data_IF_551820615303
#
_entry.id   IF_551820615303
#
_cell.length_a   1.000
_cell.length_b   1.000
_cell.length_c   1.000
_cell.angle_alpha   90.00
_cell.angle_beta   90.00
_cell.angle_gamma   90.00
#
_symmetry.space_group_name_H-M   'P 1'
#
loop_
_entity.id
_entity.type
_entity.pdbx_description
1 polymer ?
#
# COMPACT_ATOMS: atom_id res chain seq x y z
N UNK A 1 1.46 -39.01 -6.33
CA UNK A 1 2.11 -38.40 -5.65
C UNK A 1 1.95 -37.79 -4.58
N UNK A 2 2.36 -38.27 -3.84
CA UNK A 2 2.31 -37.79 -2.14
C UNK A 2 2.25 -36.23 -1.56
N UNK A 3 3.87 -35.90 -2.03
CA UNK A 3 3.88 -34.50 -1.38
C UNK A 3 4.03 -33.88 -2.91
N UNK A 4 4.44 -32.45 -2.90
CA UNK A 4 4.77 -31.58 -4.05
C UNK A 4 5.65 -30.47 -3.74
N UNK A 5 6.41 -30.00 -4.60
CA UNK A 5 7.07 -28.87 -4.64
C UNK A 5 7.03 -27.75 -3.79
N UNK A 6 7.55 -27.07 -2.56
CA UNK A 6 7.47 -26.18 -1.70
C UNK A 6 6.77 -27.01 -0.35
N UNK A 7 5.96 -28.32 -0.03
CA UNK A 7 5.73 -29.16 0.95
C UNK A 7 6.85 -28.93 2.21
N UNK A 8 6.59 -28.68 2.88
CA UNK A 8 7.49 -28.65 4.42
C UNK A 8 7.33 -30.19 5.45
N UNK A 9 8.46 -31.18 5.19
CA UNK A 9 7.97 -32.52 5.48
C UNK A 9 8.95 -32.83 6.53
N UNK A 10 8.62 -33.24 7.65
CA UNK A 10 9.55 -33.83 8.73
C UNK A 10 10.22 -35.19 7.98
N UNK A 11 11.85 -34.89 8.21
CA UNK A 11 12.41 -36.77 7.98
C UNK A 11 11.91 -37.63 9.51
N UNK A 12 11.78 -38.54 9.36
CA UNK A 12 11.63 -39.73 10.54
C UNK A 12 13.05 -39.27 11.39
N UNK A 13 12.30 -39.87 12.49
CA UNK A 13 13.48 -39.34 13.97
C UNK A 13 15.09 -40.73 13.64
N UNK A 14 13.98 -41.66 12.92
CA UNK A 14 14.95 -43.19 12.78
C UNK A 14 14.84 -43.76 11.33
N UNK A 15 15.78 -43.53 10.53
CA UNK A 15 15.91 -44.05 9.18
C UNK A 15 16.97 -45.09 8.90
N UNK A 16 17.26 -46.02 10.66
CA UNK A 16 18.24 -46.63 10.16
C UNK A 16 17.53 -48.05 9.48
N UNK A 17 16.19 -48.15 9.23
CA UNK A 17 15.55 -49.24 8.85
C UNK A 17 15.07 -49.06 7.89
N UNK A 18 15.43 -47.73 7.18
CA UNK A 18 15.00 -47.59 5.75
C UNK A 18 15.57 -47.97 4.97
N UNK A 19 15.01 -48.15 3.24
CA UNK A 19 16.00 -49.14 2.56
C UNK A 19 17.02 -48.58 1.86
N UNK A 20 17.24 -47.36 2.03
CA UNK A 20 17.81 -46.50 1.07
C UNK A 20 19.12 -45.38 1.72
N UNK A 21 18.93 -45.94 3.24
CA UNK A 21 20.31 -45.09 3.64
C UNK A 21 21.56 -45.49 3.77
N UNK A 22 22.12 -44.25 3.54
CA UNK A 22 23.44 -44.10 2.88
C UNK A 22 24.50 -45.08 4.35
N UNK A 23 25.40 -45.62 3.64
CA UNK A 23 26.00 -46.45 4.80
C UNK A 23 26.88 -46.00 5.65
N UNK A 24 27.43 -44.80 5.26
CA UNK A 24 28.20 -44.02 5.96
C UNK A 24 27.71 -42.58 7.09
N UNK A 25 26.21 -42.86 6.97
CA UNK A 25 25.77 -42.31 8.17
C UNK A 25 25.51 -40.66 7.93
N UNK A 26 26.38 -40.02 6.93
CA UNK A 26 25.86 -38.55 6.73
C UNK A 26 24.40 -37.99 6.98
N UNK A 27 23.50 -39.29 6.54
CA UNK A 27 22.54 -38.49 6.38
C UNK A 27 21.58 -38.11 7.79
N UNK A 28 22.51 -39.04 8.97
CA UNK A 28 21.23 -39.04 9.81
C UNK A 28 21.09 -38.23 11.21
N UNK A 29 22.25 -37.06 10.81
CA UNK A 29 22.13 -35.22 11.02
C UNK A 29 21.02 -34.72 10.93
N UNK A 30 20.32 -35.21 10.23
CA UNK A 30 19.03 -34.74 9.19
C UNK A 30 17.57 -35.59 9.92
N UNK A 31 17.83 -36.77 10.78
CA UNK A 31 16.75 -37.24 11.39
C UNK A 31 15.99 -36.64 12.46
N UNK A 32 14.53 -36.75 12.45
CA UNK A 32 13.51 -35.51 12.83
C UNK A 32 13.39 -33.97 12.40
N UNK A 33 14.33 -33.53 11.68
CA UNK A 33 14.60 -32.55 10.97
C UNK A 33 13.30 -32.10 10.08
N UNK A 34 12.66 -30.80 9.77
CA UNK A 34 11.77 -30.87 9.28
C UNK A 34 12.85 -29.82 8.08
N UNK A 35 12.27 -30.54 6.70
CA UNK A 35 13.06 -29.75 5.36
C UNK A 35 11.96 -29.25 4.89
N UNK A 36 12.14 -28.28 3.51
CA UNK A 36 11.32 -28.01 2.48
C UNK A 36 11.47 -28.88 1.13
N UNK A 37 10.42 -29.41 0.53
CA UNK A 37 10.86 -30.31 -0.99
C UNK A 37 11.35 -28.73 -1.87
N UNK A 38 12.43 -29.28 -2.60
CA UNK A 38 12.79 -28.37 -3.67
C UNK A 38 11.98 -28.92 -4.89
N UNK A 39 12.14 -30.47 -4.88
CA UNK A 39 11.95 -31.15 -6.96
C UNK A 39 11.73 -32.65 -6.40
N UNK A 40 10.89 -32.75 -7.13
CA UNK A 40 10.26 -34.48 -7.30
C UNK A 40 11.24 -34.89 -8.32
N UNK A 41 11.78 -35.85 -7.85
CA UNK A 41 12.83 -36.75 -9.36
C UNK A 41 12.31 -37.93 -9.85
N UNK A 42 11.48 -38.64 -8.70
CA UNK A 42 10.45 -39.35 -9.26
C UNK A 42 9.21 -39.64 -8.09
N UNK A 43 8.08 -40.58 -8.92
CA UNK A 43 6.88 -40.56 -7.94
C UNK A 43 6.98 -40.87 -6.31
N UNK A 44 8.01 -41.46 -5.72
CA UNK A 44 8.17 -41.33 -4.73
C UNK A 44 10.13 -41.02 -3.87
N UNK A 45 10.13 -40.28 -4.93
CA UNK A 45 11.61 -39.48 -4.47
C UNK A 45 12.00 -38.09 -4.21
N UNK A 46 12.63 -37.45 -3.97
CA UNK A 46 12.35 -36.16 -3.19
C UNK A 46 13.50 -35.53 -3.12
N UNK A 47 13.99 -34.01 -3.85
CA UNK A 47 15.00 -33.41 -3.00
C UNK A 47 14.67 -32.24 -2.06
N UNK A 48 15.81 -31.77 -1.04
CA UNK A 48 14.73 -31.10 -0.08
C UNK A 48 15.90 -29.83 -0.52
N UNK A 49 15.53 -28.37 -0.07
CA UNK A 49 16.65 -26.82 -0.43
C UNK A 49 17.28 -27.09 0.99
N UNK A 50 17.42 -27.32 2.14
CA UNK A 50 17.72 -27.40 3.55
C UNK A 50 19.26 -28.35 3.47
N UNK A 51 19.20 -29.33 2.48
CA UNK A 51 20.21 -30.15 2.10
C UNK A 51 21.22 -29.33 0.66
N UNK A 52 20.75 -28.70 0.17
CA UNK A 52 21.10 -28.17 -1.33
C UNK A 52 20.66 -29.21 -2.01
N UNK A 53 19.58 -29.96 -1.92
CA UNK A 53 19.45 -30.88 -2.70
C UNK A 53 20.72 -32.02 -3.02
N UNK A 54 21.37 -32.34 -1.57
CA UNK A 54 22.82 -33.14 -1.81
C UNK A 54 22.33 -34.54 -1.56
N UNK A 55 20.97 -34.71 -1.29
CA UNK A 55 20.49 -36.01 -1.09
C UNK A 55 19.10 -36.64 -1.86
N UNK A 56 19.26 -38.16 -2.31
CA UNK A 56 17.40 -38.20 -2.77
C UNK A 56 16.69 -38.74 -1.80
N UNK A 57 15.92 -38.37 -0.88
CA UNK A 57 14.83 -38.67 -0.01
C UNK A 57 14.07 -39.71 -0.45
N UNK A 58 13.41 -40.37 -0.36
CA UNK A 58 12.24 -41.25 -0.56
C UNK A 58 11.31 -41.15 0.38
N UNK A 59 10.24 -41.57 0.28
CA UNK A 59 8.93 -41.54 0.80
C UNK A 59 9.15 -42.71 1.99
N UNK A 60 9.86 -43.50 2.04
CA UNK A 60 9.97 -44.14 3.61
C UNK A 60 10.24 -43.35 4.36
N UNK A 61 11.22 -42.21 3.87
CA UNK A 61 12.30 -41.44 4.61
C UNK A 61 11.26 -40.34 5.67
N UNK A 62 10.20 -39.82 4.81
CA UNK A 62 9.80 -38.61 5.28
C UNK A 62 8.72 -39.44 6.31
N UNK A 63 8.64 -38.58 7.58
CA UNK A 63 7.50 -39.27 8.61
C UNK A 63 6.07 -38.48 8.14
N UNK A 64 6.22 -37.12 7.73
CA UNK A 64 4.65 -36.94 7.52
C UNK A 64 4.76 -35.31 6.82
N UNK A 65 3.87 -34.42 5.82
CA UNK A 65 3.97 -33.65 6.08
C UNK A 65 3.93 -32.52 7.56
N UNK A 66 4.74 -31.28 7.45
CA UNK A 66 4.69 -30.27 8.22
C UNK A 66 3.73 -29.65 8.17
N UNK A 67 2.37 -28.91 9.28
CA UNK A 67 1.73 -28.23 8.48
C UNK A 67 2.14 -26.83 8.62
N UNK A 68 2.06 -25.94 7.77
CA UNK A 68 3.24 -24.88 8.09
C UNK A 68 1.77 -23.90 7.65
N UNK A 69 1.87 -22.85 8.64
CA UNK A 69 0.73 -21.50 8.80
C UNK A 69 0.57 -21.18 7.71
N UNK A 70 -0.74 -21.15 6.74
CA UNK A 70 -0.76 -20.58 5.67
C UNK A 70 -0.05 -18.96 5.60
N UNK A 71 0.43 -18.15 4.39
CA UNK A 71 0.65 -17.00 4.62
C UNK A 71 -0.97 -16.69 4.44
N UNK A 72 -0.81 -14.95 4.77
CA UNK A 72 -2.03 -14.16 5.07
C UNK A 72 -2.79 -14.46 3.42
N UNK A 73 -1.38 -14.49 2.19
CA UNK A 73 -2.33 -14.45 0.64
C UNK A 73 -2.85 -15.27 0.36
N UNK A 74 -2.28 -16.74 1.01
CA UNK A 74 -2.95 -18.20 0.55
C UNK A 74 -4.22 -17.87 1.15
N UNK A 75 -4.21 -17.89 2.27
CA UNK A 75 -5.33 -17.80 3.19
C UNK A 75 -6.71 -17.10 2.00
N UNK A 76 -6.47 -15.84 1.87
CA UNK A 76 -7.26 -14.95 0.92
C UNK A 76 -7.78 -15.55 -0.49
N UNK A 77 -6.50 -16.38 -0.93
CA UNK A 77 -7.08 -17.43 -2.37
C UNK A 77 -7.63 -18.53 -2.03
N UNK A 78 -7.03 -19.16 -0.92
CA UNK A 78 -8.34 -20.37 -0.42
C UNK A 78 -9.53 -20.41 -0.20
N UNK A 79 -9.56 -18.82 0.54
CA UNK A 79 -11.65 -18.55 0.64
C UNK A 79 -11.53 -18.52 -0.68
N UNK A 80 -11.43 -17.49 -1.89
CA UNK A 80 -11.97 -17.04 -2.78
C UNK A 80 -12.34 -18.97 -3.10
N UNK A 81 -11.32 -19.82 -3.74
CA UNK A 81 -11.32 -20.91 -4.00
C UNK A 81 -12.38 -21.92 -3.89
N UNK A 82 -12.95 -21.76 -2.30
CA UNK A 82 -13.64 -22.80 -1.51
C UNK A 82 -15.09 -21.70 -1.47
N UNK A 83 -14.65 -20.82 -1.08
CA UNK A 83 -16.16 -20.69 -1.31
C UNK A 83 -16.96 -19.78 -2.87
N UNK A 84 -15.99 -19.19 -3.46
CA UNK A 84 -15.99 -18.69 -4.80
C UNK A 84 -16.45 -17.50 -4.91
N UNK A 85 -15.98 -16.58 -6.43
CA UNK A 85 -15.23 -15.38 -6.63
C UNK A 85 -16.93 -14.97 -6.58
N UNK A 86 -18.37 -15.15 -7.03
CA UNK A 86 -19.60 -14.49 -6.88
C UNK A 86 -19.90 -14.26 -5.17
N UNK A 87 -19.67 -14.81 -4.26
CA UNK A 87 -19.91 -15.47 -3.09
C UNK A 87 -19.21 -14.07 -2.52
N UNK A 88 -17.87 -13.94 -2.88
CA UNK A 88 -16.66 -13.41 -2.13
C UNK A 88 -16.90 -12.01 -2.55
N UNK A 89 -17.85 -11.50 -3.55
CA UNK A 89 -18.12 -10.37 -4.19
C UNK A 89 -19.56 -9.84 -3.21
N UNK A 90 -20.47 -10.64 -2.87
CA UNK A 90 -21.58 -10.64 -1.89
C UNK A 90 -21.14 -10.44 -0.36
N UNK A 91 -20.63 -10.77 -0.01
CA UNK A 91 -19.87 -11.09 1.12
C UNK A 91 -19.22 -9.46 1.37
N UNK A 92 -18.35 -8.91 0.35
CA UNK A 92 -17.58 -7.38 0.56
C UNK A 92 -19.00 -6.44 0.09
N UNK A 93 -19.79 -6.41 -0.60
CA UNK A 93 -20.58 -6.06 -0.29
C UNK A 93 -21.73 -5.73 1.38
N UNK A 94 -21.77 -7.03 1.87
CA UNK A 94 -22.20 -7.25 3.41
C UNK A 94 -21.43 -6.63 4.25
N UNK A 95 -20.04 -6.99 3.82
CA UNK A 95 -18.72 -5.85 5.12
C UNK A 95 -19.03 -4.38 4.88
N UNK A 96 -19.11 -4.27 3.43
CA UNK A 96 -19.41 -2.30 3.08
C UNK A 96 -20.38 -1.94 4.15
N UNK A 97 -21.57 -2.90 4.35
CA UNK A 97 -22.72 -2.18 4.62
C UNK A 97 -22.91 -2.10 6.34
N UNK A 98 -21.92 -3.09 6.65
CA UNK A 98 -21.51 -3.65 8.47
C UNK A 98 -20.94 -2.94 9.02
N UNK A 99 -19.70 -1.95 8.21
CA UNK A 99 -19.26 -0.62 8.34
C UNK A 99 -19.64 0.60 8.27
N UNK A 100 -20.28 0.77 7.37
CA UNK A 100 -21.81 1.96 7.07
C UNK A 100 -22.48 1.77 8.43
N UNK A 101 -23.22 0.88 8.90
CA UNK A 101 -23.97 0.47 10.44
C UNK A 101 -22.81 1.08 11.46
N UNK A 102 -21.69 -0.27 11.54
CA UNK A 102 -21.10 0.87 12.91
C UNK A 102 -20.52 2.28 12.80
N UNK A 103 -20.07 2.94 11.57
CA UNK A 103 -19.76 4.45 11.57
C UNK A 103 -20.86 5.65 12.13
N UNK A 104 -22.00 4.76 11.64
CA UNK A 104 -23.35 5.60 12.03
C UNK A 104 -23.96 5.32 13.17
N UNK A 105 -23.22 4.24 14.17
CA UNK A 105 -23.31 4.31 15.39
C UNK A 105 -22.23 4.97 16.23
N UNK A 106 -21.10 4.74 15.67
CA UNK A 106 -20.04 5.70 16.26
C UNK A 106 -20.43 7.21 16.31
N UNK A 107 -20.90 7.59 15.35
CA UNK A 107 -21.30 8.89 14.86
C UNK A 107 -22.33 9.15 15.60
N UNK A 108 -23.72 8.82 16.18
CA UNK A 108 -24.39 8.96 17.41
C UNK A 108 -24.33 8.74 18.44
N UNK A 109 -23.15 7.85 18.78
CA UNK A 109 -22.17 7.64 19.81
C UNK A 109 -20.83 7.74 19.93
N UNK A 110 -20.12 8.78 20.14
CA UNK A 110 -18.77 8.26 19.88
C UNK A 110 -18.26 8.04 21.16
N UNK A 111 -17.92 6.79 21.66
CA UNK A 111 -17.22 6.48 22.73
C UNK A 111 -16.28 4.97 22.21
N UNK A 112 -15.65 4.35 23.13
CA UNK A 112 -14.65 2.94 23.07
C UNK A 112 -15.37 2.01 22.40
N UNK A 113 -16.80 1.37 22.59
CA UNK A 113 -17.58 0.51 22.44
C UNK A 113 -17.24 0.39 21.14
N UNK A 114 -18.02 1.48 20.86
CA UNK A 114 -18.60 1.68 19.23
C UNK A 114 -17.26 2.12 18.20
N UNK A 115 -15.98 2.40 19.35
CA UNK A 115 -15.04 3.13 18.25
C UNK A 115 -14.51 1.38 17.86
N UNK A 116 -14.45 0.08 18.44
CA UNK A 116 -13.81 -1.07 18.50
C UNK A 116 -14.76 -1.87 17.34
N UNK A 117 -16.38 -1.40 17.95
CA UNK A 117 -17.04 -2.07 15.97
C UNK A 117 -16.41 -1.38 15.02
N UNK A 118 -16.43 -0.28 15.17
CA UNK A 118 -15.91 0.59 13.36
C UNK A 118 -14.21 0.24 13.54
N UNK A 119 -13.28 -0.85 14.05
CA UNK A 119 -11.87 -1.42 14.03
C UNK A 119 -12.00 -2.61 13.74
N UNK A 120 -13.39 -3.33 13.80
CA UNK A 120 -13.57 -4.70 13.60
C UNK A 120 -14.39 -4.67 12.18
N UNK A 121 -14.94 -4.10 12.28
CA UNK A 121 -15.75 -4.02 10.23
C UNK A 121 -14.95 -3.26 9.79
N UNK A 122 -13.67 -2.05 10.05
CA UNK A 122 -12.72 -1.70 8.94
C UNK A 122 -11.91 -2.97 8.25
N UNK A 123 -11.17 -3.74 9.44
CA UNK A 123 -10.51 -4.48 9.03
C UNK A 123 -11.16 -6.50 8.35
N UNK A 124 -12.47 -6.04 8.63
CA UNK A 124 -13.67 -7.14 7.88
C UNK A 124 -13.37 -6.78 6.23
N UNK A 125 -13.85 -5.23 6.04
CA UNK A 125 -13.75 -4.66 4.46
C UNK A 125 -12.62 -4.64 3.72
N UNK A 126 -11.41 -4.71 4.84
CA UNK A 126 -10.18 -4.74 4.63
C UNK A 126 -9.77 -5.84 3.72
N UNK A 127 -9.83 -7.13 4.60
CA UNK A 127 -9.64 -8.70 4.16
C UNK A 127 -10.52 -8.81 3.04
N UNK A 128 -11.75 -8.33 2.98
CA UNK A 128 -12.34 -8.60 1.57
C UNK A 128 -11.88 -7.40 0.50
N UNK A 129 -11.13 -6.37 0.48
CA UNK A 129 -10.98 -5.63 -0.61
C UNK A 129 -9.49 -6.32 -1.28
N UNK A 130 -8.91 -7.00 -0.36
CA UNK A 130 -7.23 -7.95 -0.61
C UNK A 130 -7.82 -8.76 -1.11
N UNK A 131 -9.38 -9.21 -1.13
CA UNK A 131 -9.82 -10.35 -1.50
C UNK A 131 -10.20 -9.91 -2.90
N UNK A 132 -10.85 -8.99 -2.98
CA UNK A 132 -11.55 -8.13 -4.18
C UNK A 132 -10.42 -7.85 -5.15
N UNK A 133 -9.18 -7.14 -4.94
CA UNK A 133 -7.93 -7.41 -5.77
C UNK A 133 -7.34 -8.40 -6.33
N UNK A 134 -7.55 -9.62 -5.95
CA UNK A 134 -6.90 -10.55 -5.97
C UNK A 134 -7.87 -11.16 -7.20
N UNK A 135 -9.13 -11.18 -6.85
CA UNK A 135 -10.20 -11.31 -8.39
C UNK A 135 -10.49 -10.37 -9.09
N UNK A 136 -10.02 -8.99 -8.97
CA UNK A 136 -10.33 -8.08 -10.40
C UNK A 136 -8.69 -7.53 -10.59
N UNK A 137 -7.38 -8.18 -10.15
CA UNK A 137 -6.13 -7.72 -10.84
C UNK A 137 -5.48 -6.48 -10.04
N UNK A 138 -5.01 -6.96 -8.94
CA UNK A 138 -4.38 -6.07 -7.98
C UNK A 138 -3.30 -5.39 -8.80
N UNK A 139 -2.49 -5.21 -10.08
CA UNK A 139 -1.61 -4.44 -10.56
C UNK A 139 -2.32 -3.25 -10.77
N UNK A 140 -3.93 -3.53 -12.00
CA UNK A 140 -4.44 -2.52 -12.47
C UNK A 140 -5.33 -1.83 -10.93
N UNK A 141 -6.00 -2.20 -10.39
CA UNK A 141 -6.37 -1.30 -8.60
C UNK A 141 -5.41 -0.61 -8.27
N UNK A 142 -3.98 -0.92 -8.25
CA UNK A 142 -3.15 -0.19 -7.82
C UNK A 142 -3.04 0.67 -8.73
N UNK A 143 -2.75 0.35 -9.38
CA UNK A 143 -2.56 1.75 -11.33
C UNK A 143 -3.61 2.95 -10.72
N UNK A 144 -4.72 2.65 -10.91
CA UNK A 144 -6.24 3.48 -10.63
C UNK A 144 -5.88 4.01 -9.27
N UNK A 145 -5.70 3.43 -8.07
CA UNK A 145 -5.56 3.79 -6.98
C UNK A 145 -4.44 4.97 -6.92
N UNK A 146 -3.07 5.16 -7.18
CA UNK A 146 -2.44 6.12 -7.97
C UNK A 146 -2.75 7.39 -8.61
N UNK A 147 -3.20 6.88 -9.49
CA UNK A 147 -4.26 8.26 -10.32
C UNK A 147 -4.91 8.78 -9.65
N UNK A 148 -5.47 7.71 -8.96
CA UNK A 148 -6.43 9.19 -8.11
C UNK A 148 -6.15 9.53 -6.94
N UNK A 149 -5.03 8.90 -6.21
CA UNK A 149 -3.83 9.67 -5.39
C UNK A 149 -3.81 10.92 -6.09
N UNK A 150 -3.05 10.77 -6.80
CA UNK A 150 -1.92 12.28 -7.45
C UNK A 150 -3.17 13.08 -7.67
N UNK A 151 -4.56 12.76 -8.49
CA UNK A 151 -5.54 13.40 -8.38
C UNK A 151 -6.10 14.29 -7.07
N UNK A 152 -6.03 13.74 -6.31
CA UNK A 152 -6.20 14.57 -4.87
C UNK A 152 -5.24 15.46 -4.14
N UNK A 153 -3.89 15.12 -4.37
CA UNK A 153 -3.11 15.65 -4.09
C UNK A 153 -2.76 16.99 -4.75
N UNK A 154 -3.12 16.71 -5.93
CA UNK A 154 -3.73 18.00 -6.81
C UNK A 154 -4.41 18.91 -5.86
N UNK A 155 -5.93 18.63 -6.04
CA UNK A 155 -7.12 18.88 -5.11
C UNK A 155 -6.43 19.35 -4.24
N UNK A 156 -5.37 19.21 -3.00
CA UNK A 156 -5.20 20.07 -2.13
C UNK A 156 -4.43 20.80 -1.84
N UNK A 157 -3.67 20.74 -3.37
CA UNK A 157 -3.05 22.13 -3.31
C UNK A 157 -3.74 23.56 -4.07
N UNK A 158 -5.19 23.21 -4.81
CA UNK A 158 -6.22 24.00 -4.98
C UNK A 158 -6.89 24.66 -3.78
N UNK A 159 -6.83 24.23 -3.13
CA UNK A 159 -7.47 24.36 -1.33
C UNK A 159 -6.51 24.72 -0.33
N UNK A 160 -4.83 25.29 -0.71
CA UNK A 160 -4.05 25.59 -0.40
C UNK A 160 -3.94 26.87 0.27
N UNK A 161 -3.69 27.58 0.93
CA UNK A 161 -4.09 29.11 0.81
C UNK A 161 -2.52 30.02 0.91
N UNK A 162 -2.94 30.80 -0.03
CA UNK A 162 -1.57 31.84 -0.57
C UNK A 162 -1.52 33.20 -0.10
N UNK A 163 -0.68 33.83 -0.13
CA UNK A 163 -0.53 35.28 -0.48
C UNK A 163 -0.91 35.68 -1.82
N UNK A 164 -1.79 36.84 -1.39
CA UNK A 164 -2.43 37.30 -2.96
C UNK A 164 -1.69 38.86 -2.90
N UNK A 165 -0.83 38.85 -3.88
CA UNK A 165 0.10 40.79 -3.54
C UNK A 165 -0.85 41.21 -5.04
N UNK A 166 -1.28 42.66 -4.65
CA UNK A 166 -1.81 43.43 -5.49
C UNK A 166 -0.66 44.58 -5.73
N UNK A 167 -0.55 44.62 -6.72
CA UNK A 167 0.29 45.79 -7.19
C UNK A 167 0.51 46.60 -8.55
N UNK A 168 1.35 47.43 -8.47
CA UNK A 168 1.65 48.11 -9.96
C UNK A 168 2.71 48.59 -9.93
N UNK A 169 3.53 48.72 -11.33
CA UNK A 169 4.14 48.90 -11.79
C UNK A 169 5.14 50.06 -11.87
N UNK A 170 3.74 51.39 -11.88
CA UNK A 170 3.72 52.47 -11.90
C UNK A 170 2.86 53.46 -10.83
N UNK A 171 3.04 54.11 -9.91
CA UNK A 171 2.41 55.23 -9.24
C UNK A 171 0.39 54.80 -10.00
N UNK A 172 0.80 55.99 -11.02
CA UNK A 172 -0.33 55.72 -11.74
C UNK A 172 -1.03 55.22 -12.74
N UNK A 173 -0.31 53.98 -12.82
CA UNK A 173 -0.52 52.31 -13.99
C UNK A 173 -1.51 51.40 -13.28
N UNK A 174 -1.91 50.10 -13.90
CA UNK A 174 -2.92 49.16 -14.13
C UNK A 174 -2.58 48.83 -12.39
N UNK A 175 -3.86 48.15 -12.27
CA UNK A 175 -3.46 47.35 -11.17
C UNK A 175 -3.43 45.71 -11.49
N UNK A 176 -2.45 44.80 -10.92
CA UNK A 176 -2.42 43.37 -11.35
C UNK A 176 -2.50 42.63 -9.69
N UNK A 177 -2.09 41.19 -10.31
CA UNK A 177 -2.71 40.41 -8.96
C UNK A 177 -0.96 39.34 -9.03
N UNK A 178 -0.75 38.87 -8.18
CA UNK A 178 0.29 37.83 -7.93
C UNK A 178 0.49 36.85 -6.68
N UNK A 179 0.98 35.81 -6.91
CA UNK A 179 0.66 35.02 -5.87
C UNK A 179 1.85 34.98 -4.88
N UNK A 180 2.11 34.71 -3.81
CA UNK A 180 3.52 35.02 -2.97
C UNK A 180 4.01 33.44 -2.49
N UNK A 181 3.62 32.37 -2.88
CA UNK A 181 3.64 30.77 -2.78
C UNK A 181 5.09 30.90 -1.68
N UNK A 182 6.66 31.56 -2.33
CA UNK A 182 7.44 31.43 -1.16
C UNK A 182 7.53 32.45 0.11
N UNK A 183 6.81 32.99 0.30
CA UNK A 183 6.45 34.11 1.45
C UNK A 183 7.26 35.12 1.62
N UNK A 184 8.11 35.47 0.41
CA UNK A 184 8.75 36.75 0.21
C UNK A 184 8.21 38.02 1.26
N UNK A 185 9.12 38.32 1.62
CA UNK A 185 8.32 39.70 2.53
C UNK A 185 8.00 40.26 1.80
N UNK A 186 6.30 41.10 1.94
CA UNK A 186 5.70 41.79 1.24
C UNK A 186 5.20 42.75 2.37
N UNK A 187 5.10 44.01 1.81
CA UNK A 187 4.26 45.51 2.77
C UNK A 187 3.63 46.30 1.62
N UNK A 188 2.36 46.55 2.16
CA UNK A 188 1.88 48.11 1.48
C UNK A 188 2.58 49.16 1.32
N UNK A 189 3.03 49.57 0.05
CA UNK A 189 3.92 50.85 -0.10
C UNK A 189 4.86 50.80 -0.79
N UNK A 190 5.60 49.44 0.05
CA UNK A 190 7.07 48.89 -0.53
C UNK A 190 6.85 48.56 -1.99
N UNK A 191 8.14 48.19 -2.87
CA UNK A 191 8.75 47.55 -3.51
C UNK A 191 9.18 46.23 -3.64
N UNK A 192 8.73 45.44 -4.09
CA UNK A 192 9.35 43.95 -4.32
C UNK A 192 9.44 43.72 -6.52
N UNK A 193 9.79 42.49 -5.71
CA UNK A 193 10.38 42.03 -7.24
C UNK A 193 8.82 40.87 -7.57
N UNK A 194 8.43 40.99 -8.95
CA UNK A 194 7.31 40.13 -9.37
C UNK A 194 7.93 39.70 -10.99
N UNK A 195 7.46 38.48 -10.89
CA UNK A 195 7.55 37.75 -12.33
C UNK A 195 6.37 38.41 -13.66
N UNK A 196 6.98 38.91 -14.50
CA UNK A 196 6.14 39.20 -15.57
C UNK A 196 6.33 38.57 -17.01
N UNK A 197 5.49 39.07 -17.90
CA UNK A 197 5.44 38.79 -19.22
C UNK A 197 6.94 39.30 -19.65
N UNK A 198 7.27 40.16 -19.29
CA UNK A 198 8.70 40.84 -19.87
C UNK A 198 9.57 40.93 -18.44
N UNK A 199 10.02 39.28 -18.50
CA UNK A 199 10.73 39.19 -17.04
C UNK A 199 10.76 39.90 -15.61
N UNK A 200 11.88 39.61 -14.57
CA UNK A 200 11.20 39.88 -13.42
C UNK A 200 11.09 41.51 -13.39
N UNK A 201 10.41 42.75 -12.84
CA UNK A 201 9.67 43.97 -12.65
C UNK A 201 9.83 44.14 -11.18
N UNK A 202 10.33 45.33 -10.95
CA UNK A 202 9.89 45.95 -9.58
C UNK A 202 8.13 46.15 -9.52
N UNK A 203 7.44 46.04 -8.57
CA UNK A 203 6.53 46.35 -8.31
C UNK A 203 5.89 47.27 -6.78
N UNK A 204 5.06 47.99 -6.99
CA UNK A 204 4.61 48.39 -5.65
C UNK A 204 3.27 47.89 -5.35
N UNK A 205 3.29 47.48 -4.06
CA UNK A 205 2.49 46.92 -3.18
C UNK A 205 1.38 47.35 -2.85
N UNK A 206 0.52 47.34 -3.40
CA UNK A 206 -1.04 48.36 -2.68
C UNK A 206 -1.65 47.10 -1.81
N UNK A 207 -1.60 46.32 -1.53
CA UNK A 207 -3.05 45.40 -0.50
C UNK A 207 -1.96 43.81 -1.00
N UNK A 208 -2.19 43.23 0.25
CA UNK A 208 -1.57 41.62 0.70
C UNK A 208 -3.00 41.18 1.12
N UNK A 209 -3.57 40.00 0.53
CA UNK A 209 -4.72 39.56 1.01
C UNK A 209 -4.29 37.90 0.87
N UNK A 210 -5.31 36.89 1.68
CA UNK A 210 -4.94 35.56 1.92
C UNK A 210 -6.16 34.65 0.68
N UNK A 211 -6.01 34.05 0.04
CA UNK A 211 -7.01 33.52 -1.10
C UNK A 211 -6.49 32.06 -1.27
N UNK A 212 -7.65 30.77 -1.01
CA UNK A 212 -7.16 29.77 -2.07
C UNK A 212 -6.54 29.66 -2.80
N UNK A 213 -5.77 28.82 -3.68
CA UNK A 213 -5.00 29.01 -4.78
C UNK A 213 -6.12 28.91 -5.62
N UNK A 214 -6.93 28.23 -5.97
CA UNK A 214 -8.15 27.95 -6.81
C UNK A 214 -8.93 29.05 -7.27
N UNK A 215 -8.73 30.38 -6.37
CA UNK A 215 -9.79 31.66 -6.38
C UNK A 215 -8.80 32.26 -7.15
N UNK A 216 -7.58 32.41 -7.03
CA UNK A 216 -6.32 32.93 -7.94
C UNK A 216 -6.36 33.07 -9.28
N UNK A 217 -6.84 33.63 -10.61
CA UNK A 217 -7.05 33.12 -11.96
C UNK A 217 -5.80 33.45 -12.87
N UNK A 218 -4.55 34.41 -11.92
CA UNK A 218 -3.19 34.18 -12.33
C UNK A 218 -2.49 33.70 -11.30
N UNK A 219 -1.28 32.54 -11.80
CA UNK A 219 -0.48 32.31 -10.84
C UNK A 219 0.85 32.61 -11.33
N UNK A 220 1.44 34.04 -11.59
CA UNK A 220 2.54 35.13 -11.79
C UNK A 220 2.89 35.61 -10.33
N UNK A 221 3.89 34.65 -9.66
CA UNK A 221 4.49 34.99 -8.20
C UNK A 221 5.40 36.36 -8.31
N UNK A 222 6.09 36.81 -6.93
CA UNK A 222 6.54 37.18 -6.61
C UNK A 222 7.94 36.64 -6.08
N UNK A 223 9.27 37.35 -6.31
CA UNK A 223 10.15 36.41 -6.62
C UNK A 223 11.31 37.05 -5.97
N UNK A 224 10.99 38.15 -5.51
CA UNK A 224 11.66 39.25 -4.69
C UNK A 224 11.18 39.74 -3.60
N UNK A 225 11.36 39.78 -2.31
CA UNK A 225 10.87 40.42 -1.48
C UNK A 225 11.34 42.44 -1.15
N UNK A 226 10.72 42.92 -0.25
CA UNK A 226 11.15 44.23 0.58
C UNK A 226 12.68 44.49 0.36
N UNK A 227 12.83 45.77 -0.79
CA UNK A 227 14.25 45.86 -0.13
C UNK A 227 14.73 46.51 0.84
#
# INVERSE_FOLDING_TARGET
MKYKVGDVVRIKDDISKCRFRNSEGKMDKWQGQVMTIADIVASTKYRMVDDCGAWLWPEDMIAGLVETELTNTEILKEAITTFGEDEQIRMCHEEMDELGVALSKFHRNPCGDTKVDVQEEIADVCIMMYQAKIMFGEKEVNAIIRKKMKRLAEKLKDEQEVEVVYGKHEIYGKLYTWINPDKHKTETGKIVTADTRHGEKPIIVFTVETHKLKDVKHHKKIVGGVK
#
